data_IF_235517530249
#
_entry.id   IF_235517530249
#
_cell.length_a   1.000
_cell.length_b   1.000
_cell.length_c   1.000
_cell.angle_alpha   90.00
_cell.angle_beta   90.00
_cell.angle_gamma   90.00
#
_symmetry.space_group_name_H-M   'P 1'
#
loop_
_entity.id
_entity.type
_entity.pdbx_description
1 polymer ?
#
# COMPACT_ATOMS: atom_id res chain seq x y z
N UNK A 1 6.00 5.11 39.81
CA UNK A 1 6.43 4.21 38.64
C UNK A 1 5.26 4.66 37.64
N UNK A 2 5.39 5.35 36.45
CA UNK A 2 4.22 5.56 35.51
C UNK A 2 3.90 4.47 34.66
N UNK A 3 3.38 3.26 34.70
CA UNK A 3 3.35 2.52 33.74
C UNK A 3 2.31 3.13 32.87
N UNK A 4 2.37 3.58 31.90
CA UNK A 4 2.06 3.88 30.86
C UNK A 4 1.63 3.11 30.24
N UNK A 5 0.60 2.40 29.70
CA UNK A 5 0.39 1.74 28.40
C UNK A 5 0.68 2.50 27.16
N UNK A 6 2.04 2.12 26.24
CA UNK A 6 2.00 3.09 25.06
C UNK A 6 0.90 2.34 24.39
N UNK A 7 0.21 3.15 24.02
CA UNK A 7 -1.04 3.76 23.14
C UNK A 7 -0.16 3.19 21.87
N UNK A 8 -0.63 1.55 21.57
CA UNK A 8 -0.54 0.99 19.92
C UNK A 8 -0.84 2.39 18.82
N UNK A 9 0.16 2.82 18.16
CA UNK A 9 -0.21 4.04 17.53
C UNK A 9 -0.22 3.12 16.13
N UNK A 10 -0.92 3.42 15.11
CA UNK A 10 -1.45 2.99 13.59
C UNK A 10 -0.93 4.36 13.36
N UNK A 11 0.20 4.66 12.46
CA UNK A 11 0.42 5.96 11.54
C UNK A 11 0.36 5.72 9.92
N UNK A 12 -0.28 7.11 9.54
CA UNK A 12 0.03 6.77 8.22
C UNK A 12 0.90 8.14 7.77
N UNK A 13 1.89 8.30 6.69
CA UNK A 13 2.33 8.94 5.76
C UNK A 13 2.53 9.11 4.58
N UNK A 14 1.97 10.54 4.04
CA UNK A 14 2.12 9.94 2.74
C UNK A 14 3.74 10.69 2.31
N UNK A 15 4.24 9.70 1.47
CA UNK A 15 5.39 10.29 1.03
C UNK A 15 5.53 10.93 -0.65
N UNK A 16 4.03 10.60 -1.26
CA UNK A 16 4.26 10.96 -2.81
C UNK A 16 2.47 10.78 -2.77
N UNK A 17 1.95 11.49 -3.44
CA UNK A 17 0.27 11.69 -3.87
C UNK A 17 0.00 12.74 -5.32
N UNK A 18 -1.05 11.84 -6.17
CA UNK A 18 -1.39 12.80 -6.99
C UNK A 18 -0.33 12.04 -8.38
N UNK A 19 -1.08 12.60 -9.51
CA UNK A 19 -0.18 11.90 -11.05
C UNK A 19 0.69 12.06 -11.09
N UNK A 20 1.82 12.65 -10.29
CA UNK A 20 3.28 12.63 -10.71
C UNK A 20 3.92 11.52 -9.90
N UNK A 21 2.89 10.46 -9.35
CA UNK A 21 2.94 9.11 -8.74
C UNK A 21 2.70 9.36 -7.03
N UNK A 22 2.30 7.94 -6.69
CA UNK A 22 1.81 7.81 -5.45
C UNK A 22 2.78 7.01 -4.23
N UNK A 23 3.08 6.88 -2.79
CA UNK A 23 3.68 6.38 -2.22
C UNK A 23 2.85 6.92 -0.87
N UNK A 24 2.70 5.62 -0.07
CA UNK A 24 2.00 6.11 0.84
C UNK A 24 2.74 5.14 1.91
N UNK A 25 3.47 5.18 3.38
CA UNK A 25 3.48 4.57 4.07
C UNK A 25 2.56 4.52 5.68
N UNK A 26 2.36 3.25 5.83
CA UNK A 26 1.28 2.74 6.79
C UNK A 26 2.00 2.03 7.98
N UNK A 27 2.19 2.34 9.34
CA UNK A 27 2.86 1.10 10.18
C UNK A 27 2.17 1.78 11.50
N UNK A 28 2.89 0.33 12.46
CA UNK A 28 3.02 0.90 13.63
C UNK A 28 4.33 0.73 14.43
N UNK A 29 4.14 0.65 15.85
CA UNK A 29 5.78 0.84 16.55
C UNK A 29 6.77 0.01 15.30
N UNK A 30 6.47 -1.06 15.13
CA UNK A 30 7.43 -2.12 14.59
C UNK A 30 7.29 -2.80 13.46
N UNK A 31 6.27 -2.37 12.40
CA UNK A 31 5.81 -2.84 11.42
C UNK A 31 5.29 -1.68 10.54
N UNK A 32 6.04 -1.53 9.00
CA UNK A 32 5.73 -0.83 8.12
C UNK A 32 5.55 -1.17 6.90
N UNK A 33 4.46 -0.76 6.04
CA UNK A 33 4.29 -0.87 4.47
C UNK A 33 4.14 0.09 3.59
N UNK A 34 4.57 0.23 2.55
CA UNK A 34 4.45 0.88 1.69
C UNK A 34 2.91 1.01 0.89
N UNK A 35 2.06 1.36 0.55
CA UNK A 35 1.30 1.29 -0.10
C UNK A 35 1.38 2.62 -1.48
N UNK A 36 1.63 1.55 -2.56
CA UNK A 36 2.29 1.58 -4.09
C UNK A 36 3.72 2.27 -3.91
N UNK A 37 4.26 1.95 -5.24
CA UNK A 37 5.84 2.70 -5.38
C UNK A 37 5.81 3.46 -6.67
N UNK A 38 4.85 4.48 -6.93
CA UNK A 38 4.58 5.34 -7.85
C UNK A 38 5.80 6.43 -8.60
N UNK A 39 6.99 6.56 -7.49
CA UNK A 39 7.85 7.28 -7.66
C UNK A 39 8.88 6.47 -7.53
N UNK A 40 10.38 7.07 -8.00
CA UNK A 40 11.50 6.45 -7.99
C UNK A 40 12.15 6.60 -7.25
N UNK A 41 12.45 4.72 -6.84
CA UNK A 41 13.32 4.20 -5.83
C UNK A 41 14.04 5.34 -4.56
N UNK A 42 14.86 6.04 -5.07
CA UNK A 42 15.63 7.41 -4.17
C UNK A 42 15.01 8.55 -3.59
N UNK A 43 13.21 8.51 -4.24
CA UNK A 43 12.80 9.35 -3.63
C UNK A 43 11.81 8.70 -2.63
N UNK A 44 11.64 7.43 -2.86
CA UNK A 44 10.75 6.47 -1.60
C UNK A 44 12.10 7.23 -0.77
N UNK A 45 12.97 6.53 -0.78
CA UNK A 45 13.97 6.32 0.19
C UNK A 45 13.94 7.67 1.01
N UNK A 46 14.62 8.67 0.39
CA UNK A 46 14.23 10.23 0.77
C UNK A 46 12.94 10.48 1.76
N UNK A 47 12.11 10.19 1.52
CA UNK A 47 10.63 10.63 1.59
C UNK A 47 10.45 9.30 3.38
N UNK A 48 11.38 8.33 3.13
CA UNK A 48 11.16 7.41 4.45
C UNK A 48 11.96 7.85 5.71
N UNK A 49 13.41 8.37 5.14
CA UNK A 49 14.27 9.54 5.83
C UNK A 49 14.00 10.24 6.26
N UNK A 50 13.08 11.18 5.71
CA UNK A 50 12.64 12.57 6.50
C UNK A 50 11.78 12.04 7.75
N UNK A 51 11.24 10.89 7.75
CA UNK A 51 10.08 10.50 9.18
C UNK A 51 10.69 9.08 9.53
N UNK A 52 12.20 9.05 9.96
CA UNK A 52 13.04 8.58 10.66
C UNK A 52 13.20 6.73 9.91
N UNK A 53 12.83 6.28 9.17
CA UNK A 53 12.23 5.23 8.86
C UNK A 53 13.25 4.94 7.42
N UNK A 54 13.39 3.63 7.09
CA UNK A 54 14.66 3.05 5.90
C UNK A 54 13.65 2.17 5.68
N UNK A 55 14.07 2.37 3.88
CA UNK A 55 13.49 1.25 2.95
C UNK A 55 14.07 -0.38 3.19
N UNK A 56 14.96 -0.53 3.81
CA UNK A 56 15.09 -1.61 4.34
C UNK A 56 14.18 -2.69 5.14
N UNK A 57 13.44 -1.41 6.24
CA UNK A 57 12.82 -1.88 7.32
C UNK A 57 11.56 -1.38 7.10
N UNK A 58 11.19 -2.07 5.74
CA UNK A 58 9.83 -1.94 5.35
C UNK A 58 8.80 -3.47 5.36
N UNK A 59 8.38 -4.19 5.95
CA UNK A 59 7.72 -5.50 5.61
C UNK A 59 7.53 -5.77 4.12
N UNK A 60 6.53 -4.77 3.30
CA UNK A 60 6.34 -5.02 2.07
C UNK A 60 5.65 -3.92 1.68
N UNK A 61 5.27 -4.18 0.41
CA UNK A 61 4.43 -3.23 -0.48
C UNK A 61 2.81 -3.42 -1.21
N UNK A 62 1.84 -2.80 -0.48
CA UNK A 62 0.61 -3.18 -0.83
C UNK A 62 0.47 -2.69 -2.52
N UNK A 63 0.44 -3.06 -3.34
CA UNK A 63 -0.15 -2.44 -4.85
C UNK A 63 -1.72 -2.86 -4.88
N UNK A 64 -1.85 -0.81 -5.34
CA UNK A 64 -3.52 -1.16 -5.50
C UNK A 64 -3.78 -1.65 -6.76
N UNK A 65 -3.49 -1.09 -8.20
CA UNK A 65 -2.93 -1.57 -9.24
C UNK A 65 -1.92 -1.13 -10.00
N UNK A 66 -2.08 -1.66 -11.45
CA UNK A 66 -0.96 -1.58 -12.58
C UNK A 66 -0.40 -0.25 -12.98
N UNK A 67 -1.19 1.08 -12.70
CA UNK A 67 -0.54 2.28 -13.43
C UNK A 67 0.66 2.75 -13.34
N UNK A 68 1.56 3.25 -14.08
CA UNK A 68 2.58 3.88 -13.80
C UNK A 68 3.23 4.51 -12.86
N UNK A 69 2.36 5.45 -12.33
CA UNK A 69 2.03 6.84 -11.56
C UNK A 69 1.87 5.60 -9.68
N UNK A 70 1.90 4.16 -10.31
CA UNK A 70 1.38 3.31 -8.57
C UNK A 70 2.88 2.15 -8.79
N UNK A 71 3.92 2.41 -9.87
CA UNK A 71 4.42 1.18 -9.70
C UNK A 71 5.96 1.75 -10.11
N UNK A 72 6.36 2.70 -10.56
CA UNK A 72 7.25 2.93 -11.24
C UNK A 72 8.41 2.10 -10.63
N UNK A 73 8.43 2.64 -9.12
CA UNK A 73 9.70 2.52 -8.38
C UNK A 73 9.97 0.71 -7.84
N UNK A 74 8.37 0.21 -8.18
CA UNK A 74 8.46 -0.99 -7.60
C UNK A 74 9.53 -2.37 -7.41
N UNK A 75 10.10 -2.52 -9.08
CA UNK A 75 11.20 -3.19 -9.27
C UNK A 75 12.74 -2.60 -8.79
N UNK A 76 12.87 -1.45 -8.53
CA UNK A 76 14.01 -0.58 -7.96
C UNK A 76 13.61 -1.36 -6.20
N UNK A 77 13.04 -0.96 -5.33
CA UNK A 77 12.85 -1.12 -4.13
C UNK A 77 12.40 -3.17 -4.32
N UNK A 78 11.79 -3.77 -4.96
CA UNK A 78 12.37 -4.94 -5.03
C UNK A 78 13.65 -5.57 -5.10
N UNK A 79 14.17 -5.24 -6.20
CA UNK A 79 16.04 -5.08 -6.78
C UNK A 79 16.88 -5.12 -5.38
N UNK A 80 16.62 -4.12 -4.85
CA UNK A 80 17.47 -3.25 -4.26
C UNK A 80 17.60 -3.67 -2.47
N UNK A 81 16.01 -4.45 -1.97
CA UNK A 81 15.77 -3.97 -0.37
C UNK A 81 14.93 -5.49 -0.45
N UNK A 82 14.62 -6.27 -1.47
CA UNK A 82 14.04 -7.59 -1.49
C UNK A 82 12.73 -7.62 -0.70
N UNK A 83 12.06 -6.38 -0.78
CA UNK A 83 10.76 -6.21 -0.40
C UNK A 83 9.80 -7.24 -0.94
N UNK A 84 8.52 -8.09 -0.52
CA UNK A 84 7.51 -8.44 -0.60
C UNK A 84 6.84 -7.74 -1.24
N UNK A 85 5.67 -7.98 -2.53
CA UNK A 85 4.87 -7.32 -2.77
C UNK A 85 3.82 -7.98 -3.10
N UNK A 86 2.47 -7.19 -2.49
CA UNK A 86 1.42 -8.16 -2.51
C UNK A 86 -0.04 -7.41 -3.36
N UNK A 87 -0.33 -8.42 -4.46
CA UNK A 87 -0.93 -7.21 -5.12
C UNK A 87 -1.81 -8.90 -5.74
N UNK A 88 -3.20 -8.19 -6.57
CA UNK A 88 -4.16 -9.21 -7.06
C UNK A 88 -3.56 -9.83 -8.26
N UNK A 89 -3.59 -10.96 -8.14
CA UNK A 89 -3.62 -11.97 -9.53
C UNK A 89 -3.23 -11.21 -11.20
N UNK A 90 -4.94 -10.26 -11.16
CA UNK A 90 -4.82 -9.96 -12.37
C UNK A 90 -3.54 -8.22 -12.40
N UNK A 91 -3.61 -8.06 -11.46
CA UNK A 91 -2.43 -6.51 -10.76
C UNK A 91 -0.67 -7.57 -11.30
N UNK A 92 -0.65 -8.23 -10.82
CA UNK A 92 0.44 -9.57 -10.28
C UNK A 92 0.95 -9.52 -12.21
N UNK A 93 -0.28 -9.98 -12.86
CA UNK A 93 -0.03 -10.37 -14.18
C UNK A 93 0.34 -9.18 -15.34
N UNK A 94 -0.18 -8.40 -15.13
CA UNK A 94 0.33 -6.04 -15.54
C UNK A 94 1.26 -5.96 -14.71
N UNK A 95 1.51 -6.18 -14.07
CA UNK A 95 3.34 -5.69 -13.51
C UNK A 95 3.93 -6.55 -14.41
N UNK A 96 4.06 -7.85 -14.36
CA UNK A 96 5.11 -8.89 -15.08
C UNK A 96 5.11 -8.18 -16.36
N UNK A 97 3.90 -7.42 -17.25
CA UNK A 97 3.88 -7.36 -18.88
C UNK A 97 4.17 -5.95 -19.24
N UNK A 98 4.91 -5.17 -17.71
CA UNK A 98 5.31 -3.81 -17.85
C UNK A 98 6.48 -3.53 -17.42
N UNK A 99 7.01 -3.39 -18.77
CA UNK A 99 9.02 -3.53 -19.20
C UNK A 99 9.48 -2.43 -18.40
N UNK A 100 9.09 -1.22 -18.70
CA UNK A 100 9.77 -0.16 -17.39
C UNK A 100 10.01 -0.30 -15.72
N UNK A 101 9.24 -1.44 -15.55
CA UNK A 101 9.18 -1.78 -14.00
C UNK A 101 10.31 -2.48 -13.71
N UNK A 102 11.25 -3.29 -15.02
CA UNK A 102 11.91 -3.99 -15.07
C UNK A 102 11.63 -5.86 -14.74
N UNK A 103 12.68 -6.51 -14.54
CA UNK A 103 12.62 -7.55 -14.01
C UNK A 103 12.59 -8.28 -12.20
N UNK A 104 11.45 -8.50 -11.53
CA UNK A 104 11.05 -8.84 -10.46
C UNK A 104 11.40 -10.28 -10.00
N UNK A 105 12.15 -10.57 -8.98
CA UNK A 105 12.15 -11.84 -8.54
C UNK A 105 10.71 -12.45 -8.47
N UNK A 106 10.33 -13.64 -8.72
CA UNK A 106 8.95 -13.84 -9.17
C UNK A 106 8.41 -14.71 -7.45
N UNK A 107 9.36 -14.88 -6.49
CA UNK A 107 9.06 -15.45 -5.31
C UNK A 107 8.63 -13.95 -4.09
N UNK A 108 9.17 -12.88 -5.09
CA UNK A 108 8.99 -11.55 -4.32
C UNK A 108 6.88 -11.71 -4.73
N UNK A 109 6.23 -12.15 -5.18
CA UNK A 109 5.35 -11.77 -5.73
C UNK A 109 3.97 -12.51 -4.66
N UNK A 110 3.17 -11.88 -3.62
CA UNK A 110 2.36 -12.45 -3.07
C UNK A 110 0.98 -12.36 -3.73
N UNK A 111 0.21 -13.15 -3.89
CA UNK A 111 -1.29 -12.68 -4.65
C UNK A 111 -2.45 -12.98 -3.05
N UNK A 112 -3.27 -11.80 -3.19
CA UNK A 112 -3.90 -11.15 -2.30
C UNK A 112 -5.41 -11.54 -3.27
N UNK A 113 -6.19 -11.98 -2.04
CA UNK A 113 -7.31 -11.92 -2.74
C UNK A 113 -8.82 -10.80 -2.29
N UNK A 114 -9.19 -10.16 -2.91
CA UNK A 114 -10.39 -9.41 -2.57
C UNK A 114 -11.07 -9.19 -1.48
N UNK A 115 -11.59 -8.65 -0.48
CA UNK A 115 -12.22 -9.17 1.14
C UNK A 115 -11.79 -10.62 1.63
N UNK A 116 -10.91 -11.47 1.44
CA UNK A 116 -9.73 -11.78 2.03
C UNK A 116 -8.55 -11.40 3.32
N UNK A 117 -8.87 -11.21 4.38
CA UNK A 117 -8.25 -10.80 5.38
C UNK A 117 -6.64 -11.07 5.39
N UNK A 118 -5.27 -11.06 5.01
CA UNK A 118 -4.12 -11.37 5.83
C UNK A 118 -3.23 -10.29 6.57
N UNK A 119 -2.59 -10.93 7.04
CA UNK A 119 -1.39 -10.55 8.24
C UNK A 119 -0.11 -10.32 8.06
N UNK A 120 0.54 -8.51 8.07
CA UNK A 120 1.78 -8.73 8.23
C UNK A 120 2.74 -7.96 9.39
N UNK A 121 3.14 -9.01 10.21
CA UNK A 121 3.50 -8.56 11.42
C UNK A 121 2.04 -8.38 12.43
N UNK A 122 1.66 -7.22 13.05
CA UNK A 122 0.80 -7.08 14.14
C UNK A 122 -0.64 -6.08 12.71
N UNK A 123 -0.20 -5.80 11.62
CA UNK A 123 -0.65 -5.49 10.85
C UNK A 123 -2.59 -6.10 10.54
N UNK A 124 -3.24 -6.44 10.20
CA UNK A 124 -4.51 -6.86 9.45
C UNK A 124 -4.64 -6.33 8.36
N UNK A 125 -4.79 -6.74 6.96
CA UNK A 125 -5.06 -5.92 5.73
C UNK A 125 -6.08 -6.39 5.26
N UNK A 126 -7.43 -5.82 4.74
CA UNK A 126 -8.32 -6.35 4.09
C UNK A 126 -8.10 -5.70 2.49
N UNK A 127 -7.72 -6.28 1.41
CA UNK A 127 -8.14 -5.65 -0.32
C UNK A 127 -9.53 -5.12 -0.27
N UNK A 128 -9.52 -4.21 -0.68
CA UNK A 128 -11.00 -4.04 -1.07
C UNK A 128 -10.92 -3.65 -2.57
N UNK A 129 -11.72 -4.33 -3.67
CA UNK A 129 -11.96 -4.47 -4.90
C UNK A 129 -13.05 -3.08 -5.39
N UNK A 130 -12.48 -2.18 -6.21
CA UNK A 130 -12.86 -0.84 -6.73
C UNK A 130 -12.96 -1.05 -8.13
N UNK A 131 -13.94 0.10 -8.24
CA UNK A 131 -14.13 -0.01 -9.74
C UNK A 131 -12.78 1.55 -10.39
N UNK A 132 -12.51 1.01 -11.01
CA UNK A 132 -11.18 1.73 -11.97
C UNK A 132 -10.82 1.05 -13.27
N UNK A 133 -10.49 2.08 -13.87
CA UNK A 133 -9.88 1.47 -15.18
C UNK A 133 -8.30 0.41 -14.93
N UNK A 134 -8.86 -0.48 -14.71
CA UNK A 134 -7.27 -1.27 -14.21
C UNK A 134 -7.48 -2.62 -14.28
N UNK A 135 -6.46 -3.98 -14.40
CA UNK A 135 -6.77 -5.31 -14.39
C UNK A 135 -7.43 -6.01 -13.16
N UNK A 136 -7.02 -5.51 -12.14
CA UNK A 136 -7.98 -5.89 -10.63
C UNK A 136 -7.88 -4.95 -9.99
N UNK A 137 -7.65 -3.68 -9.74
CA UNK A 137 -7.62 -2.87 -9.01
C UNK A 137 -8.57 -2.88 -7.00
N UNK A 138 -7.89 -2.76 -6.03
CA UNK A 138 -7.92 -2.59 -4.99
C UNK A 138 -7.93 -1.31 -4.19
N UNK A 139 -8.44 -1.30 -2.74
CA UNK A 139 -8.13 -0.46 -1.78
C UNK A 139 -7.54 -1.01 -1.16
N UNK A 140 -7.30 -0.79 0.28
CA UNK A 140 -6.36 -1.16 1.46
C UNK A 140 -7.44 -0.48 2.64
N UNK A 141 -7.59 -1.78 3.11
CA UNK A 141 -7.88 -1.57 4.78
C UNK A 141 -7.14 -1.97 5.42
N UNK A 142 -6.48 -1.35 6.84
CA UNK A 142 -5.23 -1.83 7.53
C UNK A 142 -5.83 -1.58 9.25
N UNK A 143 -5.99 -2.52 9.76
CA UNK A 143 -6.37 -2.74 11.21
C UNK A 143 -5.16 -2.76 12.14
N UNK A 144 -4.79 -2.46 13.06
CA UNK A 144 -4.09 -2.52 14.18
C UNK A 144 -4.54 -2.65 15.38
N UNK A 145 -5.13 -3.34 16.21
CA UNK A 145 -6.21 -3.59 17.40
C UNK A 145 -7.02 -2.99 16.91
N UNK A 146 -7.30 -1.48 17.84
CA UNK A 146 -9.15 -0.98 17.67
C UNK A 146 -8.96 0.40 16.75
N UNK A 147 -7.89 0.44 15.63
CA UNK A 147 -7.30 1.57 14.84
C UNK A 147 -7.70 0.86 13.64
N UNK A 148 -8.40 1.33 12.55
CA UNK A 148 -8.54 1.01 11.05
C UNK A 148 -8.07 2.14 10.51
N UNK A 149 -7.12 2.10 9.30
CA UNK A 149 -7.14 3.16 8.60
C UNK A 149 -7.91 2.87 6.95
N UNK A 150 -8.03 3.37 6.30
CA UNK A 150 -8.25 3.06 4.91
C UNK A 150 -7.35 3.50 4.07
N UNK A 151 -7.21 3.40 2.80
CA UNK A 151 -5.90 4.01 1.25
C UNK A 151 -6.98 4.06 0.47
N UNK A 152 -7.71 4.69 -0.12
CA UNK A 152 -8.44 4.50 -1.49
C UNK A 152 -7.77 5.13 -2.39
N UNK A 153 -7.17 5.33 -3.45
CA UNK A 153 -6.73 5.96 -4.53
C UNK A 153 -7.35 5.77 -6.00
N UNK A 154 -7.87 6.42 -6.61
CA UNK A 154 -8.00 6.32 -8.15
C UNK A 154 -9.83 5.39 -8.13
N UNK A 155 -10.67 6.23 -7.13
CA UNK A 155 -12.02 5.32 -7.06
C UNK A 155 -12.66 5.98 -8.14
N UNK A 156 -13.12 5.54 -9.37
CA UNK A 156 -14.42 5.86 -10.53
C UNK A 156 -15.35 6.12 -9.92
N UNK A 157 -15.89 5.25 -9.32
CA UNK A 157 -17.12 5.27 -8.96
C UNK A 157 -17.26 4.58 -7.54
N UNK A 158 -18.89 5.56 -6.82
CA UNK A 158 -18.93 5.38 -5.29
C UNK A 158 -20.27 4.22 -5.62
N UNK A 159 -20.15 3.09 -5.03
CA UNK A 159 -21.23 2.01 -4.79
C UNK A 159 -21.19 1.94 -3.53
N UNK A 160 -22.48 1.58 -2.93
CA UNK A 160 -23.00 1.30 -1.88
C UNK A 160 -22.26 0.11 -1.05
N UNK A 161 -21.70 -1.09 -1.61
CA UNK A 161 -20.68 -1.92 -1.11
C UNK A 161 -19.31 -1.23 -0.71
N UNK A 162 -18.53 -0.49 -1.11
CA UNK A 162 -17.68 0.62 -1.09
C UNK A 162 -17.86 1.41 0.51
N UNK A 163 -18.93 1.49 0.26
CA UNK A 163 -19.38 3.26 1.59
C UNK A 163 -19.65 1.99 2.49
N UNK A 164 -19.67 1.00 2.70
CA UNK A 164 -19.76 -0.30 3.76
C UNK A 164 -18.53 -0.35 4.02
N UNK A 165 -18.08 -0.49 3.30
CA UNK A 165 -16.76 -1.56 3.46
C UNK A 165 -15.77 -0.39 4.36
N UNK A 166 -15.98 0.85 3.96
CA UNK A 166 -15.30 2.20 4.62
C UNK A 166 -16.16 2.93 5.92
N UNK A 167 -17.29 2.12 6.17
CA UNK A 167 -17.27 2.14 7.86
C UNK A 167 -16.79 2.07 9.09
N UNK A 168 -16.76 2.71 9.70
CA UNK A 168 -16.08 2.35 11.42
C UNK A 168 -14.77 2.86 11.10
N UNK A 169 -14.12 4.15 10.40
CA UNK A 169 -12.94 4.01 10.11
C UNK A 169 -12.22 5.02 10.74
N UNK A 170 -10.94 5.25 11.51
CA UNK A 170 -10.25 6.11 12.25
C UNK A 170 -10.12 7.12 11.28
N UNK A 171 -9.56 6.87 10.26
CA UNK A 171 -9.13 7.64 8.94
C UNK A 171 -8.99 7.32 7.93
N UNK A 172 -9.76 8.02 6.98
CA UNK A 172 -9.37 7.14 5.44
C UNK A 172 -8.75 8.57 4.83
N UNK A 173 -7.78 8.20 3.84
CA UNK A 173 -7.20 8.92 3.08
C UNK A 173 -7.50 8.35 1.77
N UNK A 174 -8.33 9.70 0.85
CA UNK A 174 -9.05 9.41 -0.41
C UNK A 174 -8.31 10.15 -1.13
N UNK A 175 -7.83 9.79 -2.48
CA UNK A 175 -7.04 10.39 -3.56
C UNK A 175 -8.27 10.10 -4.43
N UNK A 176 -9.05 11.42 -5.06
CA UNK A 176 -9.55 11.01 -6.06
C UNK A 176 -8.80 11.80 -7.28
N UNK A 177 -8.44 11.46 -8.15
CA UNK A 177 -8.05 11.60 -9.74
C UNK A 177 -8.99 11.87 -10.23
N UNK A 178 -9.73 12.77 -11.06
CA UNK A 178 -10.31 12.69 -12.60
C UNK A 178 -9.98 12.95 -13.73
#
# INVERSE_FOLDING_TARGET
KFTGKRNSMLELCSIASGSSGNCICVGSDNHHVLIDAGISGKRIENGLNEVDLKSQDMDGILVTHEHLDHIAGLGVMARRYGLPMYATAGTIEAIKNTPSVGKIDPELFHEIVPQEDFVIGDLTITPIHISHDAADPVAYRIKKENRTFAVVTDLGNYDDEIVQQLQGLDTLLLEANH
#
